data_IF_177570124713
#
_entry.id   IF_177570124713
#
_cell.length_a   1.000
_cell.length_b   1.000
_cell.length_c   1.000
_cell.angle_alpha   90.00
_cell.angle_beta   90.00
_cell.angle_gamma   90.00
#
_symmetry.space_group_name_H-M   'P 1'
#
loop_
_entity.id
_entity.type
_entity.pdbx_description
1 polymer ?
#
# COMPACT_ATOMS: atom_id res chain seq x y z
N UNK A 1 14.59 -16.56 -0.05
CA UNK A 1 13.65 -17.42 -0.63
C UNK A 1 13.75 -18.49 -0.27
N UNK A 2 14.82 -19.59 -1.09
CA UNK A 2 14.58 -20.71 -1.13
C UNK A 2 15.02 -21.79 0.93
N UNK A 3 15.68 -20.88 1.65
CA UNK A 3 15.38 -21.31 3.24
C UNK A 3 13.74 -21.19 3.23
N UNK A 4 13.07 -21.01 2.52
CA UNK A 4 11.49 -20.72 3.09
C UNK A 4 10.87 -21.76 2.83
N UNK A 5 11.01 -22.41 1.42
CA UNK A 5 10.50 -23.44 0.65
C UNK A 5 10.03 -24.67 1.48
N UNK A 6 10.94 -24.85 2.28
CA UNK A 6 10.41 -26.58 3.29
C UNK A 6 9.20 -25.54 4.21
N UNK A 7 9.53 -24.33 5.05
CA UNK A 7 8.48 -24.14 5.84
C UNK A 7 6.76 -23.69 5.06
N UNK A 8 7.04 -23.36 4.08
CA UNK A 8 5.60 -22.70 3.23
C UNK A 8 5.27 -24.59 2.85
N UNK A 9 6.27 -25.55 2.59
CA UNK A 9 5.61 -26.49 2.25
C UNK A 9 5.16 -26.81 3.51
N UNK A 10 5.30 -26.58 4.43
CA UNK A 10 4.80 -27.69 5.76
C UNK A 10 3.89 -26.74 5.93
N UNK A 11 3.32 -25.84 5.89
CA UNK A 11 1.96 -24.38 5.77
C UNK A 11 1.30 -25.62 5.06
N UNK A 12 1.30 -25.54 3.32
CA UNK A 12 0.23 -26.08 2.70
C UNK A 12 0.08 -27.22 2.34
N UNK A 13 0.91 -28.51 3.49
CA UNK A 13 0.46 -29.61 3.31
C UNK A 13 -0.17 -29.85 5.07
N UNK A 14 0.02 -29.17 6.20
CA UNK A 14 -0.92 -29.19 7.35
C UNK A 14 -1.80 -28.49 6.58
N UNK A 15 -2.38 -27.90 6.39
CA UNK A 15 -3.17 -26.67 5.54
C UNK A 15 -4.56 -27.21 4.23
N UNK A 16 -3.90 -29.21 4.15
CA UNK A 16 -4.75 -29.48 3.61
C UNK A 16 -4.59 -28.96 1.97
N UNK A 17 -3.84 -28.57 1.45
CA UNK A 17 -3.50 -27.69 0.29
C UNK A 17 -2.64 -28.49 -0.45
N UNK A 18 -3.29 -29.80 -1.19
CA UNK A 18 -2.32 -30.65 -2.11
C UNK A 18 -1.64 -30.39 -3.18
N UNK A 19 -2.61 -29.06 -3.89
CA UNK A 19 -2.00 -29.01 -5.15
C UNK A 19 -0.51 -28.19 -5.11
N UNK A 20 -0.80 -26.98 -3.98
CA UNK A 20 0.23 -25.96 -3.85
C UNK A 20 1.52 -26.72 -3.12
N UNK A 21 1.11 -28.04 -2.25
CA UNK A 21 2.20 -28.90 -1.74
C UNK A 21 3.12 -29.61 -2.82
N UNK A 22 2.68 -29.95 -3.97
CA UNK A 22 3.31 -30.53 -5.25
C UNK A 22 3.84 -29.95 -5.50
N UNK A 23 3.06 -28.82 -6.23
CA UNK A 23 3.86 -27.73 -6.87
C UNK A 23 5.55 -27.23 -5.90
N UNK A 24 5.05 -27.26 -4.82
CA UNK A 24 6.87 -26.80 -3.62
C UNK A 24 7.59 -28.37 -3.71
N UNK A 25 7.05 -29.19 -3.74
CA UNK A 25 7.61 -30.81 -3.89
C UNK A 25 8.72 -30.81 -5.51
N UNK A 26 7.94 -30.05 -6.29
CA UNK A 26 8.29 -30.50 -7.72
C UNK A 26 9.74 -29.45 -8.20
N UNK A 27 9.16 -27.88 -6.99
CA UNK A 27 10.45 -27.05 -7.38
C UNK A 27 11.66 -27.83 -6.29
N UNK A 28 11.37 -27.96 -5.33
CA UNK A 28 12.66 -28.35 -4.46
C UNK A 28 13.22 -29.67 -5.05
N UNK A 29 12.36 -30.80 -5.76
CA UNK A 29 13.27 -31.84 -6.58
C UNK A 29 13.91 -30.89 -7.38
N UNK A 30 13.51 -30.08 -8.29
CA UNK A 30 14.39 -29.55 -9.52
C UNK A 30 15.30 -28.94 -9.42
N UNK A 31 15.24 -27.70 -8.26
CA UNK A 31 16.42 -27.12 -7.29
C UNK A 31 17.44 -28.00 -6.66
N UNK A 32 17.17 -29.39 -6.04
CA UNK A 32 18.23 -29.75 -5.50
C UNK A 32 18.67 -31.08 -6.41
N UNK A 33 17.74 -32.18 -7.21
CA UNK A 33 17.96 -33.07 -8.08
C UNK A 33 18.12 -32.90 -9.55
N UNK A 34 17.56 -31.93 -10.15
CA UNK A 34 17.28 -32.15 -11.45
C UNK A 34 18.18 -31.14 -12.61
N UNK A 35 18.50 -30.12 -11.67
CA UNK A 35 19.37 -29.46 -12.09
C UNK A 35 21.11 -29.91 -12.08
N UNK A 36 21.80 -29.84 -13.25
CA UNK A 36 22.76 -30.85 -13.13
C UNK A 36 24.31 -29.69 -12.62
N UNK A 37 25.00 -30.51 -11.81
CA UNK A 37 26.00 -30.02 -11.38
C UNK A 37 26.94 -28.87 -11.93
N UNK A 38 27.48 -29.48 -13.22
CA UNK A 38 28.55 -29.05 -14.46
C UNK A 38 27.57 -27.63 -14.24
N UNK A 39 26.57 -26.88 -14.38
CA UNK A 39 25.77 -25.59 -14.79
C UNK A 39 25.25 -25.54 -13.91
N UNK A 40 25.49 -25.92 -12.79
CA UNK A 40 24.18 -25.43 -11.04
C UNK A 40 24.76 -23.94 -10.67
N UNK A 41 25.78 -24.41 -10.70
CA UNK A 41 26.68 -23.25 -9.50
C UNK A 41 26.50 -21.77 -10.20
N UNK A 42 26.17 -21.36 -11.76
CA UNK A 42 26.12 -20.73 -12.65
C UNK A 42 24.40 -19.89 -13.01
N UNK A 43 23.85 -20.96 -13.57
CA UNK A 43 22.41 -21.59 -14.28
C UNK A 43 21.30 -21.27 -13.10
N UNK A 44 21.58 -22.19 -11.86
CA UNK A 44 20.86 -22.25 -10.99
C UNK A 44 20.63 -20.82 -9.67
N UNK A 45 21.76 -20.32 -9.79
CA UNK A 45 22.08 -18.95 -9.18
C UNK A 45 21.54 -17.59 -10.14
N UNK A 46 21.67 -18.03 -11.51
CA UNK A 46 21.13 -16.91 -12.32
C UNK A 46 19.73 -16.98 -12.71
N UNK A 47 18.91 -18.17 -12.21
CA UNK A 47 17.37 -18.39 -12.36
C UNK A 47 16.87 -18.27 -11.03
N UNK A 48 17.64 -18.44 -10.00
CA UNK A 48 17.44 -17.84 -8.46
C UNK A 48 17.24 -16.54 -8.56
N UNK A 49 18.36 -15.87 -9.11
CA UNK A 49 18.44 -14.16 -8.78
C UNK A 49 18.09 -13.79 -9.67
N UNK A 50 17.47 -13.90 -11.69
CA UNK A 50 17.47 -12.81 -12.30
C UNK A 50 15.77 -13.83 -12.88
N UNK A 51 15.50 -14.79 -12.69
CA UNK A 51 13.97 -15.67 -13.11
C UNK A 51 12.90 -15.57 -11.88
N UNK A 52 13.04 -15.20 -11.13
CA UNK A 52 12.53 -14.70 -10.27
C UNK A 52 12.03 -13.12 -10.29
N UNK A 53 11.35 -12.74 -11.17
CA UNK A 53 10.72 -11.59 -11.28
C UNK A 53 9.48 -11.46 -11.67
N UNK A 54 8.62 -10.55 -11.19
CA UNK A 54 7.45 -10.36 -11.47
C UNK A 54 7.39 -8.88 -11.99
N UNK A 55 6.75 -8.58 -12.90
CA UNK A 55 6.38 -7.08 -13.70
C UNK A 55 4.96 -7.07 -13.68
N UNK A 56 4.63 -6.23 -12.56
CA UNK A 56 3.59 -5.53 -11.99
C UNK A 56 2.85 -4.82 -12.67
N UNK A 57 3.67 -4.04 -13.75
CA UNK A 57 3.32 -2.32 -13.96
C UNK A 57 3.55 -2.79 -15.47
N UNK A 58 3.98 -3.64 -16.18
CA UNK A 58 3.46 -4.19 -18.04
C UNK A 58 4.90 -3.05 -18.77
N UNK A 59 5.57 -2.43 -17.93
CA UNK A 59 6.56 -1.21 -18.17
C UNK A 59 8.19 -2.49 -18.64
N UNK A 60 8.57 -2.28 -19.36
CA UNK A 60 10.21 -2.98 -19.67
C UNK A 60 10.89 -2.40 -18.71
N UNK A 61 11.68 -3.78 -18.04
CA UNK A 61 12.77 -3.23 -17.23
C UNK A 61 12.15 -2.80 -16.10
N UNK A 62 11.15 -2.59 -15.65
CA UNK A 62 10.23 -2.52 -14.48
C UNK A 62 10.13 -4.03 -13.60
N UNK A 63 11.14 -4.75 -13.38
CA UNK A 63 11.00 -5.93 -12.70
C UNK A 63 11.11 -6.16 -11.16
N UNK A 64 10.41 -6.65 -10.45
CA UNK A 64 10.71 -6.35 -8.82
C UNK A 64 10.56 -8.26 -8.66
N UNK A 65 11.47 -8.96 -7.49
CA UNK A 65 11.67 -10.06 -7.29
C UNK A 65 10.39 -10.46 -6.64
N UNK A 66 10.27 -11.62 -7.04
CA UNK A 66 8.66 -12.04 -6.64
C UNK A 66 8.04 -11.79 -5.09
N UNK A 67 9.24 -11.89 -3.69
CA UNK A 67 9.23 -11.38 -2.94
C UNK A 67 8.96 -9.82 -2.55
N UNK A 68 8.92 -8.94 -3.07
CA UNK A 68 8.56 -7.81 -3.10
C UNK A 68 7.39 -7.51 -3.78
N UNK A 69 7.25 -8.30 -5.05
CA UNK A 69 5.92 -8.44 -5.56
C UNK A 69 5.01 -8.60 -4.45
N UNK A 70 4.78 -9.93 -3.88
CA UNK A 70 4.07 -10.57 -2.82
C UNK A 70 3.12 -9.23 -2.06
N UNK A 71 4.65 -8.06 -1.52
CA UNK A 71 4.71 -7.54 0.01
C UNK A 71 3.57 -6.26 -1.22
N UNK A 72 4.29 -5.86 -2.07
CA UNK A 72 3.27 -5.02 -2.60
C UNK A 72 1.87 -5.12 -2.50
N UNK A 73 1.64 -6.35 -3.39
CA UNK A 73 0.30 -6.94 -3.31
C UNK A 73 -0.27 -7.21 -1.77
N UNK A 74 0.12 -7.66 -0.56
CA UNK A 74 -0.31 -7.12 1.00
C UNK A 74 -0.62 -6.30 1.33
N UNK A 75 0.25 -5.23 0.73
CA UNK A 75 -0.04 -3.99 0.95
C UNK A 75 -1.38 -3.16 -0.17
N UNK A 76 -1.72 -3.33 -0.83
CA UNK A 76 -2.66 -3.24 -1.49
C UNK A 76 -4.05 -3.75 -1.21
N UNK A 77 -3.86 -4.97 -1.16
CA UNK A 77 -5.27 -5.76 -0.24
C UNK A 77 -5.28 -4.63 1.35
N UNK A 78 -4.23 -4.46 2.28
CA UNK A 78 -4.36 -4.25 3.32
C UNK A 78 -5.07 -2.36 3.37
N UNK A 79 -4.32 -1.82 2.50
CA UNK A 79 -4.98 -0.44 1.91
C UNK A 79 -6.41 -0.19 1.36
N UNK A 80 -6.93 -1.23 0.25
CA UNK A 80 -7.72 -1.32 -0.37
C UNK A 80 -8.84 -1.61 0.67
N UNK A 81 -8.60 -2.79 1.36
CA UNK A 81 -9.67 -2.88 2.07
C UNK A 81 -9.49 -2.32 3.75
N UNK A 82 -8.61 -1.63 4.13
CA UNK A 82 -8.67 -0.69 5.44
C UNK A 82 -10.22 -0.65 5.81
N UNK A 83 -11.10 0.25 4.28
CA UNK A 83 -12.36 1.07 5.11
C UNK A 83 -13.04 -0.30 5.22
N UNK A 84 -13.01 -1.28 4.96
CA UNK A 84 -14.04 -2.19 5.23
C UNK A 84 -14.29 -2.82 7.20
N UNK A 85 -13.36 -2.33 7.96
CA UNK A 85 -12.93 -2.18 8.73
C UNK A 85 -13.25 -4.02 9.40
N UNK A 86 -14.15 -4.43 10.28
CA UNK A 86 -14.31 -5.71 11.03
C UNK A 86 -14.92 -6.20 10.44
N UNK A 87 -15.68 -5.62 9.40
CA UNK A 87 -17.33 -6.30 8.78
C UNK A 87 -16.93 -7.08 7.24
N UNK A 88 -15.67 -6.39 7.12
CA UNK A 88 -15.10 -7.04 5.69
C UNK A 88 -14.93 -8.54 5.83
N UNK A 89 -16.12 -9.25 5.36
CA UNK A 89 -16.00 -10.74 4.54
C UNK A 89 -15.31 -11.17 3.67
N UNK A 90 -14.70 -11.97 3.14
CA UNK A 90 -13.89 -12.53 2.14
C UNK A 90 -15.08 -12.40 1.20
N UNK A 91 -16.45 -12.92 1.71
CA UNK A 91 -16.93 -12.67 0.12
C UNK A 91 -17.20 -11.65 -0.32
N UNK A 92 -17.38 -10.40 0.33
CA UNK A 92 -17.51 -8.85 -0.18
C UNK A 92 -16.48 -8.33 -0.62
N UNK A 93 -15.18 -9.02 -0.28
CA UNK A 93 -13.81 -8.78 -0.56
C UNK A 93 -13.95 -9.37 -2.58
N UNK A 94 -14.67 -10.32 -2.40
CA UNK A 94 -14.53 -11.54 -3.63
C UNK A 94 -15.66 -11.02 -4.56
N UNK A 95 -16.87 -10.49 -4.28
CA UNK A 95 -17.67 -9.46 -4.87
C UNK A 95 -17.07 -8.70 -5.66
N UNK A 96 -16.38 -7.82 -4.68
CA UNK A 96 -15.98 -6.92 -5.30
C UNK A 96 -14.21 -6.44 -5.75
N UNK A 97 -13.90 -7.78 -6.06
CA UNK A 97 -12.45 -7.57 -6.63
C UNK A 97 -12.50 -7.74 -8.21
N UNK A 98 -13.51 -7.63 -8.57
CA UNK A 98 -13.38 -7.58 -9.90
C UNK A 98 -13.51 -6.19 -10.82
N UNK A 99 -14.29 -5.43 -9.91
CA UNK A 99 -14.14 -3.96 -9.93
C UNK A 99 -12.94 -3.17 -9.13
N UNK A 100 -11.89 -3.91 -8.66
CA UNK A 100 -10.55 -3.25 -8.20
C UNK A 100 -9.83 -2.32 -9.32
N UNK A 101 -9.53 -2.61 -10.30
CA UNK A 101 -8.76 -2.83 -10.81
C UNK A 101 -9.19 -1.20 -11.60
N UNK A 102 -11.03 -1.07 -11.91
CA UNK A 102 -11.32 0.11 -13.08
C UNK A 102 -11.31 1.52 -11.55
N UNK A 103 -11.57 1.02 -9.96
CA UNK A 103 -11.31 1.62 -8.73
C UNK A 103 -9.75 2.20 -9.10
N UNK A 104 -8.89 1.69 -9.75
CA UNK A 104 -7.73 2.07 -9.00
C UNK A 104 -7.33 2.70 -10.36
N UNK A 105 -7.83 2.37 -11.24
CA UNK A 105 -7.50 3.46 -12.67
C UNK A 105 -8.16 4.67 -12.40
N UNK A 106 -9.50 4.60 -11.73
CA UNK A 106 -10.01 5.95 -10.97
C UNK A 106 -9.37 6.73 -10.47
N UNK A 107 -8.88 6.30 -9.16
CA UNK A 107 -8.09 7.06 -8.01
C UNK A 107 -7.05 7.28 -9.00
N UNK A 108 -6.04 6.39 -9.90
CA UNK A 108 -4.60 7.10 -10.61
C UNK A 108 -5.63 8.55 -11.23
N UNK A 109 -6.61 8.49 -12.18
CA UNK A 109 -6.88 9.31 -12.89
C UNK A 109 -7.14 10.82 -11.42
N UNK A 110 -7.82 10.41 -10.94
CA UNK A 110 -7.94 11.79 -10.07
C UNK A 110 -7.14 12.36 -9.09
N UNK A 111 -5.93 11.44 -8.59
CA UNK A 111 -4.51 11.35 -8.18
C UNK A 111 -3.63 12.47 -9.94
N UNK A 112 -3.63 12.13 -10.48
CA UNK A 112 -3.53 13.15 -11.82
C UNK A 112 -4.09 14.55 -12.35
N UNK A 113 -5.86 14.39 -12.12
CA UNK A 113 -5.80 15.74 -12.04
C UNK A 113 -6.06 16.68 -10.90
N UNK A 114 -6.10 16.36 -9.80
CA UNK A 114 -6.23 16.96 -8.27
C UNK A 114 -4.49 17.17 -7.83
N UNK A 115 -3.90 17.41 -8.49
CA UNK A 115 -2.25 17.46 -8.24
C UNK A 115 -2.03 18.25 -7.23
N UNK A 116 -2.98 19.31 -6.24
CA UNK A 116 -1.91 20.07 -5.65
C UNK A 116 -2.06 19.76 -4.25
N UNK A 117 -2.67 18.27 -4.04
CA UNK A 117 -2.39 18.14 -2.09
C UNK A 117 -1.57 17.09 -2.12
N UNK A 118 -0.12 17.58 -2.00
CA UNK A 118 0.82 17.04 -1.84
C UNK A 118 1.09 15.51 -0.79
N UNK A 119 0.58 14.44 -1.35
CA UNK A 119 1.61 13.38 -1.10
C UNK A 119 2.93 13.06 -1.74
N UNK A 120 4.02 13.15 -0.82
CA UNK A 120 5.53 12.88 -1.07
C UNK A 120 5.27 11.43 -2.06
N UNK A 121 5.67 11.11 -2.86
CA UNK A 121 5.82 9.85 -3.72
C UNK A 121 6.83 9.04 -3.25
N UNK A 122 8.30 9.77 -2.67
CA UNK A 122 8.79 9.12 -1.85
C UNK A 122 9.07 9.54 -0.60
N UNK A 123 9.37 8.57 0.29
CA UNK A 123 9.38 9.00 1.98
C UNK A 123 10.82 9.94 1.89
N UNK A 124 10.85 11.04 2.32
CA UNK A 124 11.87 12.30 2.83
C UNK A 124 11.82 11.96 3.88
N UNK A 125 13.58 12.32 4.50
CA UNK A 125 12.97 11.90 6.07
C UNK A 125 12.66 13.59 6.89
N UNK A 126 11.97 13.21 8.04
CA UNK A 126 11.14 14.23 8.75
C UNK A 126 11.80 15.02 9.10
N UNK A 127 11.94 16.10 8.82
CA UNK A 127 12.39 17.01 9.33
C UNK A 127 11.39 18.07 10.13
N UNK A 128 11.46 18.46 11.21
CA UNK A 128 10.51 18.64 12.56
C UNK A 128 10.64 20.43 11.44
N UNK A 129 11.66 20.73 12.03
CA UNK A 129 11.90 22.41 11.34
C UNK A 129 11.45 23.08 10.42
N UNK A 130 11.86 21.70 9.04
CA UNK A 130 11.42 22.26 7.93
C UNK A 130 9.48 22.60 7.75
N UNK A 131 8.94 21.51 8.67
CA UNK A 131 7.51 21.62 8.71
C UNK A 131 7.01 22.35 9.58
N UNK A 132 7.86 22.83 10.57
CA UNK A 132 7.30 23.95 11.15
C UNK A 132 7.36 25.47 10.55
N UNK A 133 8.07 25.54 9.87
CA UNK A 133 8.33 26.51 9.03
C UNK A 133 7.64 26.69 7.79
N UNK A 134 7.33 25.53 7.13
CA UNK A 134 6.02 25.87 6.10
C UNK A 134 4.16 25.80 6.84
N UNK A 135 4.73 25.08 8.16
CA UNK A 135 3.08 25.27 8.76
C UNK A 135 3.40 26.87 9.12
N UNK A 136 4.16 27.55 9.42
CA UNK A 136 4.03 29.38 10.12
C UNK A 136 3.62 29.89 8.60
N UNK A 137 4.16 29.81 7.96
CA UNK A 137 4.26 29.93 6.27
C UNK A 137 2.32 30.13 6.05
N UNK A 138 2.02 28.76 6.12
CA UNK A 138 0.65 28.17 5.64
C UNK A 138 -0.07 29.23 6.41
N UNK A 139 -0.26 29.43 7.79
CA UNK A 139 -0.83 30.01 9.19
C UNK A 139 -0.73 31.49 8.37
N UNK A 140 0.56 32.24 8.17
CA UNK A 140 0.70 33.46 8.12
C UNK A 140 -0.62 34.37 6.73
N UNK A 141 -0.12 33.04 5.71
CA UNK A 141 -0.63 33.48 4.18
C UNK A 141 -2.37 33.32 4.16
N UNK A 142 -2.49 32.22 4.84
CA UNK A 142 -3.99 31.75 5.07
C UNK A 142 -5.09 32.60 5.99
N UNK A 143 -4.05 33.72 6.72
CA UNK A 143 -4.79 34.63 7.49
C UNK A 143 -5.72 34.40 8.57
N UNK A 144 -5.82 32.68 8.67
CA UNK A 144 -7.11 32.37 10.07
C UNK A 144 -6.88 33.00 11.12
N UNK A 145 -5.72 33.31 11.65
CA UNK A 145 -5.24 33.77 12.98
C UNK A 145 -5.31 35.49 12.79
N UNK A 146 -6.11 36.18 12.45
CA UNK A 146 -6.25 37.20 13.02
C UNK A 146 -7.23 37.80 14.02
N UNK A 147 -6.27 37.96 15.51
CA UNK A 147 -6.82 38.55 16.33
C UNK A 147 -7.29 39.82 16.47
N UNK A 148 -8.67 40.08 16.28
CA UNK A 148 -8.64 41.82 16.45
C UNK A 148 -8.84 42.06 17.81
N UNK A 149 -7.95 43.27 17.66
CA UNK A 149 -7.57 43.80 19.08
C UNK A 149 -8.84 44.25 20.00
N UNK A 150 -9.88 44.03 20.18
CA UNK A 150 -11.07 44.38 20.64
C UNK A 150 -12.26 43.19 20.85
N UNK A 151 -11.65 42.15 20.90
CA UNK A 151 -12.83 41.12 21.41
C UNK A 151 -12.71 40.32 22.92
N UNK A 152 -13.36 41.19 23.69
CA UNK A 152 -13.01 40.66 25.25
C UNK A 152 -13.39 39.09 25.11
N UNK A 153 -12.44 38.92 26.29
CA UNK A 153 -12.37 37.01 26.06
C UNK A 153 -13.64 36.22 26.46
N UNK A 154 -14.52 36.96 26.16
CA UNK A 154 -15.96 36.04 26.45
C UNK A 154 -16.44 35.42 24.90
N UNK A 155 -15.69 35.66 24.08
CA UNK A 155 -16.52 35.46 22.50
C UNK A 155 -15.38 34.08 21.76
N UNK A 156 -14.81 33.64 22.14
CA UNK A 156 -13.64 32.36 21.85
C UNK A 156 -13.89 31.36 21.95
N UNK A 157 -15.14 31.14 22.98
CA UNK A 157 -15.75 30.05 23.30
C UNK A 157 -16.69 29.59 22.31
N UNK A 158 -17.26 30.65 21.48
CA UNK A 158 -18.31 30.63 21.14
C UNK A 158 -18.55 30.00 19.51
N UNK A 159 -16.89 30.39 18.93
CA UNK A 159 -16.55 29.75 17.14
C UNK A 159 -16.10 28.78 17.24
N UNK A 160 -15.54 28.21 18.40
CA UNK A 160 -14.92 26.92 18.12
C UNK A 160 -15.98 25.47 18.06
N UNK A 161 -17.39 26.04 18.98
CA UNK A 161 -18.57 25.19 18.69
C UNK A 161 -19.20 25.61 17.00
N UNK A 162 -18.82 26.77 16.56
CA UNK A 162 -19.78 26.43 15.40
C UNK A 162 -19.22 25.67 14.08
N UNK A 163 -17.82 25.29 14.59
CA UNK A 163 -16.65 24.98 13.78
C UNK A 163 -16.89 23.35 13.80
N UNK A 164 -16.73 22.38 14.86
CA UNK A 164 -17.57 21.52 15.36
C UNK A 164 -19.14 21.44 14.71
N UNK A 165 -19.53 21.86 14.71
CA UNK A 165 -21.56 22.33 14.49
C UNK A 165 -21.13 21.94 12.57
N UNK A 166 -19.86 22.22 12.03
CA UNK A 166 -20.21 22.49 10.23
C UNK A 166 -19.50 21.53 9.82
N UNK A 167 -19.08 20.98 10.92
CA UNK A 167 -18.06 19.63 10.19
C UNK A 167 -18.52 18.09 9.95
N UNK A 168 -20.27 17.82 10.50
CA UNK A 168 -20.77 16.75 10.23
C UNK A 168 -21.76 17.08 8.74
N UNK A 169 -21.32 18.39 8.17
CA UNK A 169 -21.70 18.44 6.41
C UNK A 169 -20.92 18.73 5.61
N UNK A 170 -19.59 18.54 6.04
CA UNK A 170 -18.85 17.78 5.48
C UNK A 170 -18.57 16.37 5.03
N UNK A 171 -19.04 16.02 5.96
CA UNK A 171 -18.23 14.31 5.99
C UNK A 171 -19.77 13.75 5.21
N UNK A 172 -21.12 14.71 4.79
CA UNK A 172 -22.16 13.71 4.66
C UNK A 172 -22.24 13.67 2.94
N UNK A 173 -21.13 14.26 2.30
CA UNK A 173 -20.91 14.46 0.46
C UNK A 173 -19.99 13.40 0.30
N UNK A 174 -20.42 12.12 1.32
CA UNK A 174 -19.46 10.80 0.64
C UNK A 174 -20.66 9.74 0.75
N UNK A 175 -21.55 9.98 0.06
CA UNK A 175 -22.56 8.63 -0.36
C UNK A 175 -22.92 8.68 -1.76
#
# INVERSE_FOLDING_TARGET
>A
MQNNLPHILFCFSGGGNSKYTIEILELLRSIHHEWPPKVSNTDRDFVMEHCWLMNTTRHPHTFLPIDKGKEHNIKAFRTTFATHGVHGTWMLMKSQAPALPTMQAICKHLKKQIWPLHQGISHTEPSKEKNLKQLSIAYTTSQICIEKEDATPKQAQTKFKTLLQIAPSIFLLTK
#
